data_IF_773149672004
#
_entry.id   IF_773149672004
#
_cell.length_a   1.000
_cell.length_b   1.000
_cell.length_c   1.000
_cell.angle_alpha   90.00
_cell.angle_beta   90.00
_cell.angle_gamma   90.00
#
_symmetry.space_group_name_H-M   'P 1'
#
loop_
_entity.id
_entity.type
_entity.pdbx_description
1 polymer ?
#
# COMPACT_ATOMS: atom_id res chain seq x y z
N UNK A 1 36.94 -14.16 -30.88
CA UNK A 1 37.11 -13.03 -30.69
C UNK A 1 35.38 -12.79 -29.64
N UNK A 2 35.23 -12.94 -28.76
CA UNK A 2 33.49 -12.61 -28.22
C UNK A 2 33.39 -11.33 -27.91
N UNK A 3 32.49 -10.74 -28.96
CA UNK A 3 32.23 -9.12 -28.52
C UNK A 3 31.62 -9.33 -26.83
N UNK A 4 32.26 -8.67 -26.12
CA UNK A 4 31.57 -8.14 -24.63
C UNK A 4 30.95 -6.96 -24.84
N UNK A 5 29.62 -7.16 -24.94
CA UNK A 5 28.54 -6.63 -24.94
C UNK A 5 28.68 -5.52 -23.45
N UNK A 6 29.02 -4.25 -23.49
CA UNK A 6 29.14 -3.61 -22.66
C UNK A 6 27.62 -3.79 -22.03
N UNK A 7 27.11 -3.75 -20.80
CA UNK A 7 26.17 -3.58 -20.31
C UNK A 7 26.13 -2.31 -19.51
N UNK A 8 25.34 -1.15 -20.72
CA UNK A 8 25.07 -0.37 -20.05
C UNK A 8 23.85 -0.26 -19.61
N UNK A 9 24.09 -0.02 -18.50
CA UNK A 9 22.86 -0.15 -17.05
C UNK A 9 22.17 1.12 -17.65
N UNK A 10 21.09 0.37 -18.74
CA UNK A 10 19.60 1.36 -19.14
C UNK A 10 19.05 1.15 -18.09
N UNK A 11 18.80 2.17 -17.18
CA UNK A 11 17.99 2.58 -16.44
C UNK A 11 16.13 1.98 -16.41
N UNK A 12 16.44 0.86 -15.03
CA UNK A 12 14.99 0.71 -14.70
C UNK A 12 13.59 0.82 -15.35
N UNK A 13 13.40 1.31 -16.87
CA UNK A 13 12.20 1.17 -17.48
C UNK A 13 11.50 -0.10 -17.82
N UNK A 14 10.28 -0.24 -17.57
CA UNK A 14 9.66 -1.62 -18.23
C UNK A 14 9.57 -1.54 -19.50
N UNK A 15 10.26 -3.02 -19.76
CA UNK A 15 9.89 -2.78 -21.30
C UNK A 15 8.65 -3.43 -21.61
N UNK A 16 8.89 -3.73 -23.49
CA UNK A 16 7.45 -4.58 -23.90
C UNK A 16 7.25 -5.85 -22.94
N UNK A 17 7.92 -6.37 -23.34
CA UNK A 17 7.39 -7.80 -22.90
C UNK A 17 6.94 -8.17 -21.55
N UNK A 18 8.15 -7.23 -20.61
CA UNK A 18 7.63 -7.18 -19.10
C UNK A 18 6.08 -6.44 -18.66
N UNK A 19 5.78 -5.48 -20.14
CA UNK A 19 4.70 -5.15 -19.60
C UNK A 19 3.28 -6.04 -20.22
N UNK A 20 3.83 -6.97 -21.10
CA UNK A 20 2.92 -8.03 -21.44
C UNK A 20 2.43 -9.06 -20.45
N UNK A 21 3.69 -9.66 -19.90
CA UNK A 21 3.59 -10.64 -18.64
C UNK A 21 2.94 -10.35 -17.58
N UNK A 22 3.13 -8.60 -17.46
CA UNK A 22 2.28 -8.20 -16.13
C UNK A 22 0.61 -7.75 -16.74
N UNK A 23 0.24 -7.73 -17.66
CA UNK A 23 -0.86 -7.99 -18.71
C UNK A 23 -1.53 -9.35 -17.98
N UNK A 24 -0.53 -10.62 -18.87
CA UNK A 24 -1.13 -11.62 -18.32
C UNK A 24 -1.34 -12.25 -17.04
N UNK A 25 0.02 -11.91 -16.24
CA UNK A 25 -0.34 -12.23 -14.43
C UNK A 25 -1.48 -11.64 -14.04
N UNK A 26 -2.28 -10.84 -14.44
CA UNK A 26 -2.95 -9.81 -13.96
C UNK A 26 -4.59 -10.71 -14.88
N UNK A 27 -4.47 -11.04 -15.78
CA UNK A 27 -5.51 -11.55 -16.32
C UNK A 27 -5.91 -13.00 -15.86
N UNK A 28 -4.90 -13.83 -15.23
CA UNK A 28 -4.52 -14.80 -14.46
C UNK A 28 -4.84 -14.79 -12.78
N UNK A 29 -5.07 -13.29 -12.53
CA UNK A 29 -5.07 -12.90 -10.77
C UNK A 29 -6.93 -12.74 -10.65
N UNK A 30 -7.11 -11.62 -11.85
CA UNK A 30 -8.75 -11.14 -11.40
C UNK A 30 -9.60 -12.01 -12.31
N UNK A 31 -10.23 -13.12 -11.91
CA UNK A 31 -11.38 -13.28 -12.05
C UNK A 31 -12.64 -12.83 -12.89
N UNK A 32 -12.60 -11.65 -12.06
CA UNK A 32 -13.92 -10.39 -12.88
C UNK A 32 -13.71 -9.45 -13.04
N UNK A 33 -13.75 -9.20 -14.21
CA UNK A 33 -13.27 -7.12 -14.68
C UNK A 33 -14.07 -6.44 -13.64
N UNK A 34 -14.03 -6.83 -12.93
CA UNK A 34 -14.48 -5.68 -12.20
C UNK A 34 -13.83 -4.47 -11.83
N UNK A 35 -13.89 -2.90 -11.94
CA UNK A 35 -13.63 -1.80 -12.25
C UNK A 35 -13.03 -1.31 -10.58
N UNK A 36 -12.43 -2.14 -10.36
CA UNK A 36 -11.31 -2.42 -9.13
C UNK A 36 -10.21 -1.91 -9.45
N UNK A 37 -9.56 -0.32 -9.07
CA UNK A 37 -8.10 0.39 -9.17
C UNK A 37 -7.13 -0.26 -8.19
N UNK A 38 -7.91 -0.85 -7.61
CA UNK A 38 -7.04 -1.60 -5.94
C UNK A 38 -7.05 -2.91 -5.91
N UNK A 39 -5.97 -3.63 -6.21
CA UNK A 39 -6.05 -5.11 -5.83
C UNK A 39 -6.02 -5.33 -4.33
N UNK A 40 -6.12 -6.28 -3.40
CA UNK A 40 -6.41 -6.28 -2.17
C UNK A 40 -5.16 -6.94 -2.34
N UNK A 41 -4.38 -7.20 -0.54
CA UNK A 41 -3.02 -7.43 -0.23
C UNK A 41 -2.55 -8.95 -0.93
N UNK A 42 -3.92 -9.79 -0.81
CA UNK A 42 -3.15 -11.14 -1.47
C UNK A 42 -3.31 -11.13 -2.88
N UNK A 43 -4.37 -10.46 -3.68
CA UNK A 43 -4.36 -10.59 -5.42
C UNK A 43 -2.94 -9.88 -5.95
N UNK A 44 -2.26 -8.55 -4.60
CA UNK A 44 -1.21 -7.83 -4.69
C UNK A 44 0.26 -8.89 -4.85
N UNK A 45 0.11 -9.92 -3.98
CA UNK A 45 1.03 -11.13 -3.92
C UNK A 45 0.80 -12.02 -4.69
N UNK A 46 -0.32 -12.48 -5.30
CA UNK A 46 -0.33 -13.36 -6.17
C UNK A 46 -0.18 -12.84 -7.97
N UNK A 47 -0.37 -11.50 -7.87
CA UNK A 47 0.14 -10.61 -9.09
C UNK A 47 1.49 -10.75 -8.90
N UNK A 48 2.22 -10.23 -8.16
CA UNK A 48 3.72 -10.47 -8.61
C UNK A 48 4.06 -11.96 -8.34
N UNK A 49 3.76 -13.10 -7.52
CA UNK A 49 3.99 -14.68 -7.95
C UNK A 49 3.85 -14.75 -9.29
N UNK A 50 2.85 -14.77 -10.20
CA UNK A 50 2.69 -14.87 -11.27
C UNK A 50 3.09 -14.33 -12.50
N UNK A 51 3.71 -13.04 -12.10
CA UNK A 51 4.84 -12.23 -12.66
C UNK A 51 5.84 -12.60 -12.94
N UNK A 52 6.41 -13.03 -11.90
CA UNK A 52 7.78 -14.04 -11.75
C UNK A 52 7.93 -15.63 -12.66
N UNK A 53 6.62 -16.17 -12.52
CA UNK A 53 6.45 -17.66 -13.40
C UNK A 53 6.74 -17.47 -14.27
N UNK A 54 5.96 -16.24 -15.15
CA UNK A 54 5.48 -15.82 -16.76
C UNK A 54 6.66 -15.47 -17.18
N UNK A 55 7.45 -14.54 -16.70
CA UNK A 55 8.44 -13.68 -16.89
C UNK A 55 10.13 -14.72 -16.51
N UNK A 56 9.82 -15.61 -16.02
CA UNK A 56 11.39 -16.54 -15.43
C UNK A 56 12.29 -15.75 -14.61
N UNK A 57 11.38 -14.56 -13.82
CA UNK A 57 12.52 -13.54 -13.29
C UNK A 57 12.10 -13.05 -12.10
N UNK A 58 12.90 -12.51 -11.15
CA UNK A 58 12.35 -12.14 -10.19
C UNK A 58 12.87 -10.29 -9.57
N UNK A 59 13.28 -10.17 -10.99
CA UNK A 59 14.19 -8.65 -11.39
C UNK A 59 13.06 -7.44 -10.19
N UNK A 60 12.05 -7.73 -10.59
CA UNK A 60 11.06 -6.74 -9.67
C UNK A 60 10.49 -7.02 -8.60
N UNK A 61 10.56 -6.13 -7.96
CA UNK A 61 10.15 -6.24 -6.99
C UNK A 61 7.97 -6.24 -6.55
N UNK A 62 7.93 -6.90 -5.71
CA UNK A 62 6.39 -7.21 -5.54
C UNK A 62 5.57 -5.27 -5.67
N UNK A 63 6.42 -4.58 -4.66
CA UNK A 63 6.45 -3.34 -4.84
C UNK A 63 6.19 -2.49 -6.40
N UNK A 64 6.92 -2.71 -7.21
CA UNK A 64 7.39 -2.13 -8.63
C UNK A 64 6.39 -2.96 -9.29
N UNK A 65 6.33 -4.12 -9.38
CA UNK A 65 4.88 -4.98 -10.01
C UNK A 65 3.63 -3.79 -9.90
N UNK A 66 3.31 -4.12 -8.68
CA UNK A 66 1.86 -3.34 -7.81
C UNK A 66 1.83 -1.95 -8.37
N UNK A 67 2.48 -0.85 -8.44
CA UNK A 67 2.82 0.22 -8.62
C UNK A 67 2.73 0.79 -10.26
N UNK A 68 3.01 -0.50 -10.76
CA UNK A 68 3.03 -0.40 -12.24
C UNK A 68 2.03 -0.39 -12.90
N UNK A 69 1.46 -1.81 -12.65
CA UNK A 69 -0.09 -1.94 -12.62
C UNK A 69 -1.30 -0.97 -12.78
N UNK A 70 -1.33 -0.20 -11.36
CA UNK A 70 -1.75 0.59 -10.58
C UNK A 70 -1.72 1.78 -11.90
N UNK A 71 -0.44 2.05 -12.53
CA UNK A 71 -0.15 2.76 -14.05
C UNK A 71 -1.06 2.62 -14.64
N UNK A 72 -0.64 0.88 -15.69
CA UNK A 72 -1.84 0.74 -16.50
C UNK A 72 -3.39 1.04 -16.40
N UNK A 73 -3.77 0.80 -15.22
CA UNK A 73 -4.91 0.93 -15.06
C UNK A 73 -5.65 2.54 -15.10
N UNK A 74 -4.69 3.34 -14.52
CA UNK A 74 -5.15 4.36 -14.64
C UNK A 74 -5.01 4.97 -15.83
N UNK A 75 -3.99 5.09 -16.80
CA UNK A 75 -3.62 5.09 -18.47
C UNK A 75 -4.99 4.58 -19.29
N UNK A 76 -5.06 3.17 -18.67
CA UNK A 76 -6.15 2.38 -19.67
C UNK A 76 -7.77 3.24 -19.33
N UNK A 77 -8.00 3.42 -18.20
CA UNK A 77 -9.25 4.11 -18.20
C UNK A 77 -9.10 6.06 -18.83
N UNK A 78 -7.78 6.99 -18.97
CA UNK A 78 -7.96 7.64 -19.18
C UNK A 78 -8.39 7.72 -20.93
N UNK A 79 -7.49 6.75 -21.11
CA UNK A 79 -7.71 6.12 -22.98
C UNK A 79 -8.92 5.93 -23.11
N UNK A 80 -9.51 5.09 -22.56
CA UNK A 80 -11.44 4.82 -22.34
C UNK A 80 -11.82 6.07 -22.40
N UNK A 81 -12.19 6.64 -21.54
CA UNK A 81 -12.83 7.93 -21.17
C UNK A 81 -12.41 8.46 -22.47
N UNK A 82 -11.76 9.32 -22.68
CA UNK A 82 -11.10 10.44 -23.74
C UNK A 82 -11.90 9.49 -24.66
N UNK A 83 -11.64 8.13 -25.56
CA UNK A 83 -12.46 7.94 -26.85
C UNK A 83 -13.79 7.94 -26.34
N UNK A 84 -14.20 7.86 -25.42
CA UNK A 84 -16.09 7.80 -25.33
C UNK A 84 -16.41 9.24 -25.37
N UNK A 85 -15.55 10.26 -24.97
CA UNK A 85 -15.97 11.54 -24.95
C UNK A 85 -15.37 12.42 -26.52
N UNK A 86 -14.46 11.82 -27.08
CA UNK A 86 -14.00 11.72 -28.27
C UNK A 86 -15.26 11.68 -29.50
N UNK A 87 -15.54 10.26 -29.44
CA UNK A 87 -16.63 9.68 -29.94
C UNK A 87 -18.47 10.42 -30.22
N UNK A 88 -18.24 10.89 -28.86
CA UNK A 88 -19.84 12.05 -28.85
C UNK A 88 -19.49 13.02 -29.35
N UNK A 89 -18.11 13.57 -29.92
CA UNK A 89 -18.34 14.83 -30.76
C UNK A 89 -17.73 14.70 -32.01
N UNK A 90 -17.54 13.76 -32.70
CA UNK A 90 -16.96 13.04 -33.40
C UNK A 90 -15.88 13.46 -33.75
N UNK A 91 -14.70 13.77 -32.77
CA UNK A 91 -13.15 13.91 -32.60
C UNK A 91 -12.69 13.06 -32.90
N UNK A 92 -11.11 12.62 -32.77
CA UNK A 92 -10.28 11.84 -33.14
C UNK A 92 -9.99 10.59 -31.76
N UNK A 93 -9.64 9.63 -32.27
CA UNK A 93 -9.37 8.84 -30.84
C UNK A 93 -8.41 8.78 -30.10
N UNK A 94 -8.29 8.53 -29.11
CA UNK A 94 -6.76 8.89 -28.30
C UNK A 94 -5.53 8.36 -29.07
N UNK A 95 -5.21 7.41 -29.82
CA UNK A 95 -3.93 6.67 -30.71
C UNK A 95 -4.06 7.79 -31.71
N UNK A 96 -4.81 9.00 -32.55
CA UNK A 96 -4.69 9.60 -33.76
C UNK A 96 -4.40 10.82 -32.69
N UNK A 97 -4.67 11.29 -31.81
CA UNK A 97 -3.91 12.21 -30.87
C UNK A 97 -2.22 12.50 -31.29
N UNK A 98 -1.74 13.73 -31.44
CA UNK A 98 -0.22 13.93 -31.37
C UNK A 98 0.45 13.42 -29.59
N UNK A 99 1.51 13.01 -29.81
CA UNK A 99 2.59 12.96 -28.23
C UNK A 99 1.97 13.75 -27.67
N UNK A 100 1.92 15.01 -27.93
CA UNK A 100 2.04 16.02 -27.12
C UNK A 100 0.68 16.86 -26.07
N UNK A 101 -0.44 16.30 -27.23
CA UNK A 101 -2.04 15.87 -26.39
C UNK A 101 -1.89 15.10 -25.88
N UNK A 102 -1.27 13.54 -26.39
CA UNK A 102 -1.18 12.88 -25.00
C UNK A 102 -1.03 13.29 -24.29
N UNK A 103 0.29 13.85 -23.91
CA UNK A 103 0.93 13.65 -22.64
C UNK A 103 0.22 15.04 -22.29
N UNK A 104 -0.55 16.08 -22.93
CA UNK A 104 -1.11 17.26 -21.65
C UNK A 104 -2.80 16.34 -20.78
N UNK A 105 -3.01 15.61 -21.70
CA UNK A 105 -4.21 14.97 -21.64
C UNK A 105 -3.92 13.76 -20.04
N UNK A 106 -2.41 13.75 -19.68
CA UNK A 106 -2.39 12.97 -18.94
C UNK A 106 -1.80 13.86 -17.50
N UNK A 107 -1.15 14.83 -18.27
CA UNK A 107 -1.00 15.83 -17.54
C UNK A 107 -2.19 16.30 -16.38
N UNK A 108 -3.20 16.84 -17.40
CA UNK A 108 -4.61 17.09 -16.98
C UNK A 108 -5.32 16.31 -16.32
N UNK A 109 -5.45 14.80 -16.38
CA UNK A 109 -5.53 13.90 -15.87
C UNK A 109 -5.11 14.03 -14.42
N UNK A 110 -3.71 13.75 -14.03
CA UNK A 110 -2.77 13.45 -13.20
C UNK A 110 -3.45 14.99 -12.13
N UNK A 111 -3.71 16.25 -12.56
CA UNK A 111 -4.16 17.25 -11.94
C UNK A 111 -5.27 16.84 -11.49
N UNK A 112 -6.63 16.69 -12.52
CA UNK A 112 -8.14 16.20 -11.96
C UNK A 112 -8.16 15.42 -11.12
N UNK A 113 -7.39 14.18 -11.20
CA UNK A 113 -7.41 13.06 -9.82
C UNK A 113 -6.57 13.91 -8.73
N UNK A 114 -6.09 14.36 -8.59
CA UNK A 114 -5.62 15.68 -7.56
C UNK A 114 -6.64 16.85 -7.04
N UNK A 115 -7.41 16.95 -7.72
CA UNK A 115 -8.47 18.31 -7.77
C UNK A 115 -9.84 17.83 -7.79
N UNK A 116 -10.54 16.57 -8.17
CA UNK A 116 -11.98 16.25 -8.77
C UNK A 116 -12.43 15.22 -7.73
N UNK A 117 -12.07 16.08 -6.71
CA UNK A 117 -14.05 15.53 -5.68
C UNK A 117 -14.84 16.92 -5.45
N UNK A 118 -14.32 17.96 -6.74
CA UNK A 118 -15.69 19.09 -6.81
C UNK A 118 -15.97 19.13 -7.60
N UNK A 119 -17.53 18.28 -7.23
CA UNK A 119 -19.03 18.86 -8.60
C UNK A 119 -18.47 18.20 -10.07
N UNK A 120 -20.05 17.27 -9.89
CA UNK A 120 -20.93 17.29 -10.61
C UNK A 120 -22.46 16.46 -9.98
N UNK A 121 -23.18 17.51 -9.80
CA UNK A 121 -24.30 17.87 -10.90
C UNK A 121 -25.03 19.16 -10.16
N UNK A 122 -25.95 19.58 -11.09
CA UNK A 122 -26.22 21.09 -10.89
C UNK A 122 -27.73 20.83 -10.77
N UNK A 123 -28.27 22.01 -9.95
CA UNK A 123 -30.09 21.96 -9.85
C UNK A 123 -30.35 21.66 -8.48
N UNK A 124 -29.94 22.55 -7.38
CA UNK A 124 -31.10 23.68 -6.85
C UNK A 124 -30.74 24.57 -5.74
N UNK A 125 -31.14 25.73 -6.07
CA UNK A 125 -30.69 26.94 -5.14
C UNK A 125 -31.55 26.89 -3.96
N UNK A 126 -30.68 26.47 -2.87
CA UNK A 126 -30.95 26.52 -1.19
C UNK A 126 -30.36 27.09 -0.63
N UNK A 127 -30.35 28.33 0.22
CA UNK A 127 -29.48 28.75 0.63
C UNK A 127 -28.31 28.51 1.94
N UNK A 128 -27.52 27.13 1.30
CA UNK A 128 -26.44 26.61 1.81
C UNK A 128 -25.44 27.48 2.35
N UNK A 129 -25.48 28.17 3.76
CA UNK A 129 -24.08 28.82 4.19
C UNK A 129 -22.77 28.17 3.83
N UNK A 130 -21.90 28.76 3.54
CA UNK A 130 -20.89 28.50 3.14
C UNK A 130 -20.16 28.17 4.23
N UNK A 131 -20.38 27.33 4.49
CA UNK A 131 -19.69 26.71 5.98
C UNK A 131 -17.62 26.34 5.18
N UNK A 132 -16.70 26.86 5.93
CA UNK A 132 -15.75 27.10 5.27
C UNK A 132 -15.44 25.51 5.30
N UNK A 133 -15.22 24.47 4.77
CA UNK A 133 -14.70 23.51 3.91
C UNK A 133 -13.47 23.44 3.96
N UNK A 134 -12.95 22.25 4.60
CA UNK A 134 -11.30 21.85 5.23
C UNK A 134 -10.41 22.62 6.47
N UNK A 135 -10.97 23.03 7.32
CA UNK A 135 -10.81 23.51 8.51
C UNK A 135 -10.16 21.55 9.20
N UNK A 136 -9.15 21.17 9.25
CA UNK A 136 -8.85 19.73 10.19
C UNK A 136 -9.35 20.29 11.27
N UNK A 137 -10.27 19.05 11.91
CA UNK A 137 -10.15 18.80 13.63
C UNK A 137 -9.26 18.30 14.16
N UNK A 138 -9.54 18.53 15.75
CA UNK A 138 -8.93 17.92 16.33
C UNK A 138 -8.94 16.65 16.66
N UNK A 139 -10.11 16.20 15.88
CA UNK A 139 -10.30 14.78 15.64
C UNK A 139 -9.49 14.40 14.37
N UNK A 140 -9.47 14.82 13.75
CA UNK A 140 -9.36 14.12 12.27
C UNK A 140 -7.36 14.31 12.24
N UNK A 141 -6.64 15.38 13.46
CA UNK A 141 -5.65 15.14 13.66
C UNK A 141 -5.01 14.00 14.16
N UNK A 142 -5.66 13.53 15.73
CA UNK A 142 -6.00 12.22 16.08
C UNK A 142 -5.82 10.97 14.56
N UNK A 143 -6.81 10.98 14.00
CA UNK A 143 -7.27 9.99 13.27
C UNK A 143 -5.82 9.99 12.32
N UNK A 144 -5.65 10.79 11.81
CA UNK A 144 -4.19 11.28 10.63
C UNK A 144 -2.97 10.43 11.32
N UNK A 145 -2.77 10.84 12.73
CA UNK A 145 -1.66 10.36 13.52
C UNK A 145 -2.03 8.72 13.91
N UNK A 146 -2.71 8.22 14.24
CA UNK A 146 -3.29 6.81 14.19
C UNK A 146 -3.00 5.92 12.40
N UNK A 147 -3.47 6.91 11.57
CA UNK A 147 -3.69 6.29 10.40
C UNK A 147 -1.85 6.42 9.73
N UNK A 148 -1.62 7.06 9.75
CA UNK A 148 0.44 7.18 9.87
C UNK A 148 0.92 6.27 10.60
N UNK A 149 0.38 5.91 11.80
CA UNK A 149 0.77 4.78 12.55
C UNK A 149 1.14 3.26 11.71
N UNK A 150 -0.35 3.09 11.55
CA UNK A 150 -1.07 2.33 11.15
C UNK A 150 -0.04 1.91 9.54
N UNK A 151 -0.01 2.56 8.84
CA UNK A 151 0.75 3.00 7.39
C UNK A 151 2.00 2.34 7.66
N UNK A 152 2.69 2.75 8.80
CA UNK A 152 4.10 2.15 9.28
C UNK A 152 4.08 0.93 8.90
N UNK A 153 3.33 0.41 10.39
CA UNK A 153 3.56 -1.15 10.61
C UNK A 153 2.85 -1.96 9.46
N UNK A 154 1.84 -1.40 8.96
CA UNK A 154 1.84 -2.39 7.74
C UNK A 154 3.06 -2.68 6.62
N UNK A 155 3.08 -1.30 6.80
CA UNK A 155 4.58 -1.25 5.61
C UNK A 155 5.94 -1.86 6.26
N UNK A 156 6.01 -2.36 7.34
CA UNK A 156 6.80 -3.27 7.93
C UNK A 156 6.75 -4.57 7.79
N UNK A 157 5.35 -4.74 8.24
CA UNK A 157 5.21 -5.83 8.32
C UNK A 157 5.29 -6.78 6.87
N UNK A 158 4.65 -5.77 5.60
CA UNK A 158 4.67 -6.38 3.92
C UNK A 158 6.05 -6.99 3.86
N UNK A 159 7.34 -6.95 5.05
CA UNK A 159 8.62 -7.61 4.40
C UNK A 159 9.13 -6.55 2.77
N UNK A 160 9.15 -5.87 3.14
CA UNK A 160 10.19 -5.04 2.25
C UNK A 160 11.87 -5.66 2.51
N UNK A 161 12.26 -6.21 1.79
CA UNK A 161 13.68 -6.76 1.28
C UNK A 161 14.58 -5.64 2.24
N UNK A 162 15.10 -6.24 3.28
CA UNK A 162 16.05 -5.36 4.09
C UNK A 162 16.92 -4.54 3.37
N UNK A 163 17.15 -4.87 1.88
CA UNK A 163 18.09 -3.71 0.90
C UNK A 163 17.26 -2.82 0.70
N UNK A 164 16.36 -2.57 0.31
CA UNK A 164 15.16 -2.06 -0.57
C UNK A 164 15.03 -0.81 0.21
N UNK A 165 15.36 0.51 -0.36
CA UNK A 165 15.02 2.18 0.31
C UNK A 165 13.64 2.47 -0.10
N UNK A 166 12.91 1.39 0.38
CA UNK A 166 11.03 2.09 -0.12
C UNK A 166 10.44 3.42 1.27
N UNK A 167 10.64 4.22 0.59
CA UNK A 167 10.01 5.57 1.40
C UNK A 167 7.92 4.89 1.48
N UNK A 168 8.13 5.16 2.75
CA UNK A 168 6.33 5.39 3.13
C UNK A 168 5.54 6.01 1.93
N UNK A 169 4.89 5.44 1.31
CA UNK A 169 3.93 6.23 0.55
C UNK A 169 2.85 7.12 0.92
N UNK A 170 2.51 8.05 1.02
CA UNK A 170 1.39 9.01 1.36
C UNK A 170 -0.04 8.74 1.08
N UNK A 171 0.16 7.85 0.19
CA UNK A 171 -1.67 6.98 -0.62
C UNK A 171 -1.49 6.40 0.50
N UNK A 172 -0.48 5.58 1.05
CA UNK A 172 -0.83 4.42 2.29
C UNK A 172 -1.95 4.98 3.17
N UNK A 173 -1.30 6.01 4.00
CA UNK A 173 -1.53 6.82 4.78
C UNK A 173 -2.72 7.66 4.92
N UNK A 174 -3.01 7.83 3.52
CA UNK A 174 -4.41 8.54 3.54
C UNK A 174 -5.66 7.63 2.96
N UNK A 175 -5.17 6.24 2.47
CA UNK A 175 -6.11 5.18 2.46
C UNK A 175 -6.42 4.44 4.12
N UNK A 176 -5.46 4.21 5.19
CA UNK A 176 -5.87 4.30 6.62
C UNK A 176 -6.55 5.36 7.01
N UNK A 177 -6.09 6.81 7.22
CA UNK A 177 -7.68 7.63 7.38
C UNK A 177 -8.62 8.33 7.29
N UNK A 178 -8.80 7.13 5.58
CA UNK A 178 -10.23 7.07 5.19
C UNK A 178 -10.99 5.83 5.98
N UNK A 179 -9.94 4.72 5.54
CA UNK A 179 -10.82 3.48 6.84
C UNK A 179 -11.03 3.98 7.90
N UNK A 180 -10.10 4.48 8.89
CA UNK A 180 -10.33 5.31 10.07
C UNK A 180 -11.34 6.33 10.12
N UNK A 181 -11.92 6.56 9.13
CA UNK A 181 -13.53 7.43 9.04
C UNK A 181 -12.72 9.02 8.71
N UNK A 182 -12.15 9.15 8.42
CA UNK A 182 -11.32 10.49 7.78
C UNK A 182 -12.31 10.88 6.98
N UNK A 183 -12.59 12.18 6.15
CA UNK A 183 -13.08 12.71 5.29
C UNK A 183 -12.07 12.42 3.76
N UNK A 184 -13.48 11.87 3.16
CA UNK A 184 -13.10 10.40 2.20
C UNK A 184 -12.57 11.43 0.60
N UNK A 185 -13.29 13.47 0.58
CA UNK A 185 -12.33 14.15 -0.21
C UNK A 185 -11.08 14.61 0.47
N UNK A 186 -10.31 13.96 1.35
CA UNK A 186 -8.96 14.45 1.75
C UNK A 186 -7.68 13.79 0.57
N UNK A 187 -7.20 14.87 -0.16
CA UNK A 187 -6.09 14.27 -1.04
C UNK A 187 -4.93 13.75 -0.36
N UNK A 188 -4.44 12.78 -1.20
CA UNK A 188 -2.87 12.83 -0.92
C UNK A 188 -1.99 14.04 -0.60
N UNK A 189 -1.98 15.11 -1.75
CA UNK A 189 -1.51 16.45 -1.00
C UNK A 189 -1.64 16.86 -0.16
N UNK A 190 -3.03 17.34 0.93
CA UNK A 190 -3.37 17.05 1.88
C UNK A 190 -2.57 16.31 3.16
N UNK A 191 -3.18 15.09 3.01
CA UNK A 191 -1.85 14.21 3.69
C UNK A 191 -0.26 14.45 3.53
N UNK A 192 0.03 14.77 2.59
CA UNK A 192 1.81 14.95 2.64
C UNK A 192 1.64 16.54 2.95
N UNK A 193 1.24 17.52 3.20
CA UNK A 193 0.98 18.43 3.62
C UNK A 193 1.19 18.81 5.19
N UNK A 194 -0.15 17.90 5.90
CA UNK A 194 -0.23 17.79 6.97
C UNK A 194 1.19 16.70 8.02
N UNK A 195 1.52 15.94 7.14
CA UNK A 195 2.99 15.28 7.66
C UNK A 195 4.06 16.10 8.03
N UNK A 196 3.91 16.75 6.98
CA UNK A 196 5.37 17.48 6.63
C UNK A 196 5.01 18.57 7.69
N UNK A 197 3.63 19.64 8.44
CA UNK A 197 3.43 19.90 9.71
C UNK A 197 3.52 19.37 10.22
N UNK A 198 3.11 18.63 10.81
CA UNK A 198 3.62 17.41 12.11
C UNK A 198 4.92 17.21 12.08
N UNK A 199 5.78 17.28 11.14
CA UNK A 199 7.04 16.65 11.84
C UNK A 199 7.77 17.64 11.93
N UNK A 200 7.72 19.21 11.53
CA UNK A 200 7.93 20.70 11.87
C UNK A 200 7.51 20.70 13.79
N UNK A 201 6.52 20.25 13.68
CA UNK A 201 5.56 20.99 14.92
C UNK A 201 6.59 19.99 15.98
N UNK A 202 6.43 18.66 15.66
CA UNK A 202 7.58 17.80 16.83
C UNK A 202 8.59 18.40 16.71
N UNK A 203 9.26 18.38 15.59
CA UNK A 203 11.10 18.97 15.92
C UNK A 203 11.04 20.03 16.85
N UNK A 204 10.32 20.92 16.79
CA UNK A 204 10.17 22.19 17.20
C UNK A 204 9.79 21.99 18.88
N UNK A 205 8.64 20.95 19.01
CA UNK A 205 8.22 20.64 20.78
C UNK A 205 9.57 19.84 21.23
N UNK A 206 9.79 19.24 20.15
CA UNK A 206 11.09 18.70 21.02
C UNK A 206 12.69 19.69 21.21
N UNK A 207 12.95 20.22 20.81
CA UNK A 207 13.82 21.35 21.01
C UNK A 207 13.40 22.00 22.18
N UNK A 208 11.88 22.52 22.18
CA UNK A 208 11.68 23.31 23.17
C UNK A 208 11.54 22.35 24.76
N UNK A 209 11.08 21.41 24.90
CA UNK A 209 11.47 20.39 25.90
C UNK A 209 12.85 20.14 26.07
N UNK A 210 14.31 20.13 25.04
CA UNK A 210 15.35 20.52 26.19
C UNK A 210 15.63 21.62 26.18
N UNK A 211 15.09 22.66 25.95
CA UNK A 211 15.69 24.08 26.67
C UNK A 211 15.14 24.09 27.68
N UNK A 212 14.10 23.77 28.10
CA UNK A 212 13.10 24.01 29.41
C UNK A 212 13.88 22.93 30.37
N UNK A 213 13.94 21.94 30.40
CA UNK A 213 14.65 20.69 30.50
C UNK A 213 16.16 21.36 31.02
N UNK A 214 17.00 21.97 30.55
CA UNK A 214 17.82 23.03 30.48
C UNK A 214 17.98 24.27 31.42
N UNK A 215 16.93 24.25 31.35
CA UNK A 215 16.19 26.17 32.08
C UNK A 215 16.00 26.50 33.68
N UNK A 216 15.15 25.18 33.61
CA UNK A 216 14.30 24.67 35.29
C UNK A 216 14.06 23.59 35.26
N UNK A 217 14.30 22.39 34.19
CA UNK A 217 13.75 21.31 34.56
C UNK A 217 12.41 21.26 34.68
N UNK A 218 11.37 22.27 33.80
CA UNK A 218 10.17 22.64 33.50
C UNK A 218 9.67 21.30 32.19
N UNK A 219 8.65 20.19 32.21
CA UNK A 219 8.20 20.06 31.01
C UNK A 219 7.73 20.54 30.04
N UNK A 220 7.33 20.75 28.76
CA UNK A 220 6.96 21.54 27.86
C UNK A 220 5.47 21.13 27.77
N UNK A 221 4.68 19.60 28.38
CA UNK A 221 3.40 19.39 28.62
C UNK A 221 2.98 19.68 29.48
N UNK A 222 3.57 20.20 30.80
CA UNK A 222 2.80 20.97 31.69
C UNK A 222 2.41 22.03 31.73
N UNK A 223 2.43 23.08 31.00
CA UNK A 223 2.22 24.06 30.50
C UNK A 223 0.94 24.04 29.46
N UNK A 224 -0.19 24.98 30.03
CA UNK A 224 -1.58 25.41 29.35
C UNK A 224 -0.81 26.05 28.27
N UNK A 225 -2.35 25.39 27.16
CA UNK A 225 -1.83 26.04 25.64
C UNK A 225 -1.49 27.58 25.80
N UNK A 226 -1.86 28.53 26.19
CA UNK A 226 -1.56 29.68 26.16
C UNK A 226 -0.13 30.07 26.31
N UNK A 227 0.32 29.51 27.50
CA UNK A 227 2.00 29.34 28.02
C UNK A 227 2.72 29.04 26.78
N UNK A 228 2.53 27.62 26.47
CA UNK A 228 3.13 27.10 24.92
C UNK A 228 3.01 28.11 24.00
N UNK A 229 1.74 28.46 23.57
CA UNK A 229 1.86 29.48 22.56
C UNK A 229 3.09 30.88 22.42
N UNK A 230 2.79 31.28 23.97
CA UNK A 230 3.40 32.43 24.26
C UNK A 230 5.22 32.05 24.66
N UNK A 231 5.74 30.59 24.80
CA UNK A 231 6.92 30.32 24.32
C UNK A 231 7.39 29.84 22.98
N UNK A 232 6.30 29.41 22.42
CA UNK A 232 6.64 29.31 20.94
C UNK A 232 6.85 30.92 20.36
N UNK A 233 5.97 31.69 20.82
CA UNK A 233 6.61 32.99 20.35
C UNK A 233 7.91 33.32 20.83
N UNK A 234 8.13 33.44 21.52
CA UNK A 234 9.54 33.66 22.16
C UNK A 234 10.94 32.92 21.56
N UNK A 235 10.79 31.74 21.49
CA UNK A 235 11.79 30.97 20.73
C UNK A 235 12.71 30.56 19.39
N UNK A 236 10.72 30.39 18.56
CA UNK A 236 11.08 30.71 17.27
C UNK A 236 10.89 31.92 16.17
N UNK A 237 10.38 32.91 17.23
CA UNK A 237 10.59 34.35 15.58
C UNK A 237 8.93 34.79 15.92
N UNK A 238 7.95 36.09 16.37
CA UNK A 238 7.39 36.44 16.26
C UNK A 238 6.42 36.17 15.28
N UNK A 239 6.90 35.45 14.01
CA UNK A 239 6.35 35.43 12.89
C UNK A 239 6.03 33.69 12.71
N UNK A 240 6.40 32.56 13.50
CA UNK A 240 6.01 31.58 13.48
C UNK A 240 4.58 31.10 14.00
N UNK A 241 3.64 31.34 13.18
CA UNK A 241 2.16 31.32 13.56
C UNK A 241 1.39 29.48 13.97
N UNK A 242 2.92 28.77 14.12
CA UNK A 242 2.77 27.48 13.51
C UNK A 242 2.17 26.61 15.09
N UNK A 243 0.37 27.16 14.91
CA UNK A 243 -0.79 26.92 16.30
C UNK A 243 -0.73 25.45 16.64
N UNK A 244 -0.27 24.68 15.46
CA UNK A 244 0.01 22.94 15.34
C UNK A 244 0.54 22.43 16.72
N UNK A 245 1.89 23.19 16.71
CA UNK A 245 2.52 22.88 17.88
C UNK A 245 2.20 22.70 18.98
N UNK A 246 1.45 23.96 19.34
CA UNK A 246 0.89 23.80 20.78
C UNK A 246 -0.70 23.01 20.78
N UNK A 247 -1.23 22.80 20.13
CA UNK A 247 -2.40 21.61 19.85
C UNK A 247 -1.70 20.27 20.10
N UNK A 248 -0.56 19.73 19.64
CA UNK A 248 -0.03 18.52 20.24
C UNK A 248 0.21 18.33 21.57
N UNK A 249 -0.82 17.43 22.17
CA UNK A 249 -0.73 16.59 23.67
C UNK A 249 0.29 15.83 23.69
N UNK A 250 1.19 15.04 24.82
CA UNK A 250 1.71 14.10 25.33
C UNK A 250 1.61 12.82 24.75
N UNK A 251 0.37 12.63 25.07
CA UNK A 251 0.49 10.86 24.44
C UNK A 251 0.71 11.34 22.56
N UNK A 252 -0.16 12.51 21.99
CA UNK A 252 0.47 12.16 20.53
C UNK A 252 1.40 12.74 20.16
N UNK A 253 2.31 13.35 21.05
CA UNK A 253 3.99 13.74 20.80
C UNK A 253 4.71 12.20 20.97
N UNK A 254 3.97 11.32 22.03
CA UNK A 254 4.84 10.13 21.99
C UNK A 254 4.24 9.14 21.08
N UNK A 255 3.11 8.90 20.39
CA UNK A 255 2.84 8.22 18.96
C UNK A 255 4.14 8.91 17.72
N UNK A 256 3.36 10.60 17.72
CA UNK A 256 4.35 10.62 16.21
C UNK A 256 6.24 10.74 16.73
N UNK A 257 6.30 10.41 17.70
CA UNK A 257 7.98 9.96 18.17
C UNK A 257 7.75 8.51 17.65
N UNK A 258 6.77 7.76 18.34
CA UNK A 258 7.12 6.07 17.78
C UNK A 258 7.19 5.87 15.86
N UNK A 259 6.31 6.59 15.60
CA UNK A 259 5.97 6.72 14.52
C UNK A 259 7.69 7.34 13.39
N UNK A 260 7.66 8.04 13.59
CA UNK A 260 9.32 8.76 13.19
C UNK A 260 10.25 7.90 13.12
N UNK A 261 10.60 7.39 14.62
CA UNK A 261 11.53 6.09 14.86
C UNK A 261 11.86 4.76 13.96
N UNK A 262 10.62 4.37 13.75
CA UNK A 262 10.21 3.54 12.65
C UNK A 262 10.31 3.85 11.72
N UNK A 263 9.78 5.28 10.91
CA UNK A 263 9.90 5.12 9.99
C UNK A 263 11.46 5.72 9.17
N UNK A 264 12.41 6.19 10.36
CA UNK A 264 13.66 6.34 10.73
C UNK A 264 14.16 4.62 10.33
N UNK A 265 13.92 3.88 10.70
CA UNK A 265 13.97 2.76 10.65
C UNK A 265 14.40 2.10 9.04
N UNK A 266 12.63 2.36 8.54
CA UNK A 266 12.81 1.88 6.69
C UNK A 266 13.99 3.34 6.11
N UNK A 267 14.34 3.93 6.81
CA UNK A 267 15.17 5.38 6.24
C UNK A 267 16.64 4.70 6.42
N UNK A 268 16.74 4.10 7.68
CA UNK A 268 18.54 3.70 8.46
C UNK A 268 18.93 2.35 7.80
N UNK A 269 17.83 1.37 7.10
CA UNK A 269 18.40 0.01 6.77
C UNK A 269 19.44 0.92 5.71
N UNK A 270 19.83 1.97 5.12
CA UNK A 270 20.67 2.42 4.13
C UNK A 270 22.01 2.66 4.58
N UNK A 271 23.01 1.90 5.85
CA UNK A 271 24.63 2.45 6.00
C UNK A 271 24.68 1.21 7.11
N UNK A 272 24.68 -0.04 6.51
CA UNK A 272 25.53 -0.82 6.90
C UNK A 272 26.69 -1.38 5.90
N UNK A 273 25.79 -1.26 4.23
CA UNK A 273 26.70 -0.89 3.23
C UNK A 273 28.18 0.53 3.07
N UNK A 274 29.06 -0.29 3.57
CA UNK A 274 30.40 0.51 3.31
C UNK A 274 30.26 1.58 1.80
N UNK A 275 30.09 2.68 2.48
CA UNK A 275 30.69 3.64 1.12
C UNK A 275 32.17 3.64 0.81
N UNK A 276 32.12 2.51 -0.23
CA UNK A 276 32.86 3.05 -0.98
C UNK A 276 33.56 4.09 -1.34
N UNK A 277 34.24 5.05 -0.36
CA UNK A 277 34.59 6.30 -1.22
C UNK A 277 34.87 6.30 -2.01
N UNK A 278 34.01 7.10 -3.14
CA UNK A 278 34.54 7.11 -4.33
C UNK A 278 35.42 8.48 -4.23
N UNK A 279 36.75 8.15 -4.78
CA UNK A 279 37.58 8.65 -5.05
C UNK A 279 37.36 10.70 -5.33
N UNK A 280 37.09 11.37 -4.54
CA UNK A 280 37.80 12.17 -4.57
C UNK A 280 39.06 12.84 -5.46
N UNK A 281 39.54 12.89 -6.30
CA UNK A 281 40.50 13.18 -7.31
C UNK A 281 41.77 13.75 -6.62
N UNK A 282 42.20 12.74 -5.66
CA UNK A 282 43.63 13.31 -4.79
C UNK A 282 44.41 13.82 -5.91
N UNK A 283 45.33 15.00 -5.92
CA UNK A 283 46.58 15.54 -6.74
C UNK A 283 47.70 14.47 -6.33
N UNK A 284 48.07 14.09 -7.58
CA UNK A 284 49.03 13.77 -7.67
C UNK A 284 50.59 14.25 -6.77
N UNK A 285 50.94 12.96 -5.70
CA UNK A 285 52.43 13.61 -5.46
C UNK A 285 52.73 11.43 -4.58
N UNK A 286 54.25 11.43 -4.93
CA UNK A 286 55.24 10.26 -5.01
C UNK A 286 54.89 9.07 -4.28
N UNK A 287 55.21 7.94 -4.89
CA UNK A 287 55.31 6.53 -4.70
C UNK A 287 56.39 6.74 -3.12
N UNK A 288 55.91 5.98 -1.89
CA UNK A 288 56.42 5.20 -1.40
C UNK A 288 55.58 4.11 -1.01
N UNK A 289 56.37 2.65 -1.05
CA UNK A 289 56.51 0.89 -0.84
C UNK A 289 55.64 0.71 0.33
N UNK A 290 55.04 -0.08 0.79
CA UNK A 290 54.83 -1.39 2.16
C UNK A 290 54.11 -2.40 1.83
N UNK A 291 54.44 -3.71 2.24
CA UNK A 291 53.69 -4.95 2.23
C UNK A 291 52.22 -5.00 2.76
N UNK A 292 51.63 -6.14 2.94
CA UNK A 292 51.13 -7.38 3.60
C UNK A 292 49.71 -7.12 4.30
N UNK A 293 48.66 -7.45 4.24
CA UNK A 293 47.49 -8.12 5.36
C UNK A 293 46.93 -9.14 4.43
N UNK A 294 47.11 -10.36 4.94
CA UNK A 294 46.19 -11.63 4.49
C UNK A 294 45.12 -11.17 5.40
N UNK A 295 43.97 -11.69 5.46
CA UNK A 295 42.87 -11.34 6.78
C UNK A 295 41.73 -12.04 6.52
N UNK A 296 41.68 -13.29 6.39
CA UNK A 296 40.61 -14.46 5.63
C UNK A 296 39.13 -14.19 6.46
N UNK A 297 38.23 -13.51 6.24
CA UNK A 297 36.79 -13.27 7.32
C UNK A 297 36.59 -15.18 7.06
N UNK A 298 36.15 -15.70 8.17
CA UNK A 298 35.58 -16.77 9.12
C UNK A 298 34.35 -17.04 8.52
N UNK A 299 33.97 -17.69 7.48
CA UNK A 299 32.50 -18.15 6.57
C UNK A 299 31.71 -18.71 7.69
N UNK A 300 30.54 -18.00 7.77
CA UNK A 300 29.47 -18.71 8.77
C UNK A 300 29.40 -19.85 8.91
N UNK A 301 28.66 -20.00 10.15
CA UNK A 301 28.39 -21.92 10.04
C UNK A 301 27.23 -22.23 9.34
N UNK A 302 26.93 -23.11 8.17
CA UNK A 302 25.64 -23.30 7.92
C UNK A 302 24.62 -23.74 8.67
N UNK A 303 23.39 -23.28 8.25
CA UNK A 303 22.29 -23.61 9.01
C UNK A 303 21.99 -25.03 9.58
N UNK A 304 21.74 -25.44 10.61
CA UNK A 304 21.45 -26.74 10.94
C UNK A 304 20.85 -27.85 10.47
N UNK A 305 21.13 -28.95 10.01
CA UNK A 305 20.54 -29.77 9.07
C UNK A 305 18.93 -29.84 9.83
N UNK A 306 18.39 -29.81 11.42
CA UNK A 306 17.09 -29.65 11.95
C UNK A 306 16.53 -28.70 11.09
N UNK A 307 16.73 -27.31 11.16
CA UNK A 307 16.34 -26.37 10.58
C UNK A 307 15.72 -26.06 8.94
N UNK A 308 16.95 -26.93 8.28
CA UNK A 308 16.30 -27.33 7.16
C UNK A 308 15.11 -28.54 7.42
N UNK A 309 15.48 -29.06 7.65
CA UNK A 309 14.43 -30.49 7.99
C UNK A 309 13.02 -29.84 8.41
N UNK A 310 12.90 -28.87 9.50
CA UNK A 310 11.81 -27.92 9.99
C UNK A 310 10.49 -26.79 8.95
N UNK A 311 11.51 -25.99 8.24
CA UNK A 311 11.75 -25.48 7.05
C UNK A 311 11.11 -26.41 5.72
N UNK A 312 11.37 -27.29 5.34
CA UNK A 312 11.17 -28.30 4.68
C UNK A 312 9.28 -29.11 4.90
N UNK A 313 9.37 -29.03 6.25
CA UNK A 313 8.08 -29.61 6.58
C UNK A 313 6.89 -28.65 6.32
N UNK A 314 7.43 -27.11 7.12
CA UNK A 314 6.60 -25.74 6.94
C UNK A 314 5.98 -26.14 5.68
N UNK A 315 6.70 -26.06 4.79
CA UNK A 315 6.63 -25.55 2.98
C UNK A 315 6.23 -26.75 2.60
N UNK A 316 6.25 -28.24 2.83
CA UNK A 316 5.11 -29.04 2.70
C UNK A 316 3.69 -29.17 2.78
N UNK A 317 3.75 -28.19 4.67
CA UNK A 317 2.06 -28.19 5.05
C UNK A 317 1.34 -26.73 4.05
N UNK A 318 2.20 -26.25 3.96
CA UNK A 318 1.52 -24.92 3.24
C UNK A 318 1.16 -25.14 1.93
N UNK A 319 2.07 -25.99 1.04
CA UNK A 319 1.76 -26.54 -0.03
C UNK A 319 0.21 -27.57 -0.43
N UNK A 320 0.18 -28.57 0.70
CA UNK A 320 -0.78 -29.07 1.08
C UNK A 320 -2.39 -28.67 1.37
N UNK A 321 -2.06 -27.03 2.13
CA UNK A 321 -3.16 -26.40 2.18
C UNK A 321 -3.72 -25.44 0.89
N UNK A 322 -2.63 -25.22 0.20
CA UNK A 322 -2.69 -24.44 -1.04
C UNK A 322 -3.58 -25.56 -2.32
N UNK A 323 -3.21 -26.78 -1.87
CA UNK A 323 -3.86 -27.87 -3.03
C UNK A 323 -5.58 -28.27 -2.56
N UNK A 324 -5.74 -28.33 -0.71
CA UNK A 324 -6.59 -28.12 -0.32
C UNK A 324 -8.27 -27.19 -0.76
N UNK A 325 -7.37 -25.91 -0.86
CA UNK A 325 -8.19 -24.61 -1.00
C UNK A 325 -8.51 -24.75 -2.83
N UNK A 326 -7.75 -25.46 -3.39
CA UNK A 326 -8.26 -25.35 -4.64
C UNK A 326 -9.02 -26.43 -5.05
N UNK A 327 -9.08 -27.63 -4.38
CA UNK A 327 -10.07 -28.38 -5.05
C UNK A 327 -11.75 -28.11 -4.63
N UNK A 328 -11.12 -27.77 -3.07
CA UNK A 328 -12.62 -27.12 -2.69
C UNK A 328 -13.18 -26.09 -3.59
N UNK A 329 -12.45 -25.35 -4.32
CA UNK A 329 -12.72 -24.10 -5.11
C UNK A 329 -13.74 -24.21 -6.60
N UNK A 330 -13.00 -25.66 -6.77
CA UNK A 330 -13.38 -26.78 -8.07
C UNK A 330 -14.48 -27.40 -7.91
N UNK A 331 -14.80 -27.91 -6.21
CA UNK A 331 -15.92 -28.57 -6.11
C UNK A 331 -16.75 -27.25 -5.86
N UNK A 332 -16.97 -26.42 -5.29
CA UNK A 332 -17.78 -25.14 -5.39
C UNK A 332 -18.42 -24.58 -6.87
N UNK A 333 -17.62 -24.81 -7.82
CA UNK A 333 -17.26 -24.29 -9.25
C UNK A 333 -18.55 -25.47 -9.80
N UNK A 334 -17.90 -27.01 -9.61
CA UNK A 334 -18.48 -27.47 -10.36
C UNK A 334 -20.45 -28.17 -9.57
N UNK A 335 -21.02 -27.82 -8.22
CA UNK A 335 -21.96 -27.55 -7.40
C UNK A 335 -23.10 -26.30 -8.46
N UNK A 336 -21.99 -25.46 -8.71
CA UNK A 336 -22.71 -23.89 -9.23
C UNK A 336 -23.18 -24.40 -10.70
N UNK A 337 -21.97 -25.07 -11.46
CA UNK A 337 -22.55 -25.49 -12.60
C UNK A 337 -23.77 -26.68 -13.02
N UNK A 338 -23.73 -27.39 -12.07
CA UNK A 338 -24.74 -28.64 -12.13
C UNK A 338 -26.21 -27.80 -11.23
N UNK A 339 -26.36 -26.55 -10.61
CA UNK A 339 -27.30 -25.81 -9.89
C UNK A 339 -27.46 -25.01 -11.67
N UNK A 340 -27.16 -24.76 -12.43
CA UNK A 340 -27.17 -23.81 -13.88
C UNK A 340 -27.48 -24.85 -14.75
N UNK A 341 -27.19 -26.24 -14.71
CA UNK A 341 -27.49 -27.22 -16.17
C UNK A 341 -29.31 -27.92 -15.40
N UNK A 342 -29.38 -27.73 -14.28
CA UNK A 342 -30.96 -27.99 -13.60
C UNK A 342 -31.66 -27.14 -14.46
N UNK A 343 -31.52 -25.94 -14.90
CA UNK A 343 -32.51 -24.44 -15.20
C UNK A 343 -32.88 -24.86 -16.72
N UNK A 344 -32.88 -25.88 -16.70
CA UNK A 344 -33.36 -26.47 -18.28
C UNK A 344 -35.25 -25.74 -18.41
N UNK A 345 -35.49 -24.31 -18.89
CA UNK A 345 -37.27 -23.73 -18.94
C UNK A 345 -38.27 -24.55 -19.11
N UNK A 346 -39.24 -25.12 -18.96
CA UNK A 346 -40.06 -25.43 -19.15
C UNK A 346 -41.03 -24.78 -20.56
N UNK A 347 -41.21 -25.30 -21.31
CA UNK A 347 -41.41 -25.11 -22.53
C UNK A 347 -42.95 -23.81 -22.57
N UNK A 348 -44.06 -23.81 -21.65
CA UNK A 348 -45.03 -23.34 -20.85
C UNK A 348 -44.79 -21.85 -20.45
N UNK A 349 -45.30 -21.14 -21.74
CA UNK A 349 -44.56 -19.33 -20.43
C UNK A 349 -45.79 -19.45 -19.84
N UNK A 350 -46.77 -19.58 -19.68
CA UNK A 350 -47.61 -19.33 -18.29
C UNK A 350 -47.75 -19.89 -17.05
N UNK A 351 -46.72 -21.05 -16.91
CA UNK A 351 -46.68 -21.79 -15.47
C UNK A 351 -44.83 -21.20 -14.70
N UNK A 352 -44.91 -19.89 -15.75
CA UNK A 352 -43.08 -19.16 -15.83
C UNK A 352 -42.79 -18.39 -14.49
N UNK A 353 -44.03 -18.06 -13.98
CA UNK A 353 -43.98 -16.58 -13.14
C UNK A 353 -43.39 -17.27 -11.58
N UNK A 354 -44.70 -18.23 -10.78
CA UNK A 354 -44.44 -19.01 -10.04
C UNK A 354 -43.99 -19.96 -9.68
N UNK A 355 -42.84 -20.48 -11.14
CA UNK A 355 -41.89 -21.35 -10.91
C UNK A 355 -40.72 -21.01 -10.70
N UNK A 356 -40.88 -19.63 -11.29
CA UNK A 356 -39.20 -19.00 -11.08
C UNK A 356 -39.11 -18.11 -9.79
N UNK A 357 -40.11 -17.63 -9.46
CA UNK A 357 -40.06 -16.93 -7.57
C UNK A 357 -39.83 -18.32 -6.68
N UNK A 358 -40.23 -19.51 -7.16
CA UNK A 358 -40.24 -20.41 -6.28
C UNK A 358 -38.84 -20.88 -6.30
N UNK A 359 -38.46 -21.06 -7.78
CA UNK A 359 -36.85 -21.34 -8.08
C UNK A 359 -36.04 -20.68 -7.23
N UNK A 360 -35.96 -19.17 -7.07
CA UNK A 360 -35.30 -18.16 -6.63
C UNK A 360 -35.03 -18.34 -5.35
N UNK A 361 -36.21 -18.50 -5.10
CA UNK A 361 -36.56 -18.89 -3.48
C UNK A 361 -35.33 -19.56 -2.94
N UNK A 362 -35.58 -21.06 -3.55
CA UNK A 362 -34.74 -22.44 -3.25
C UNK A 362 -32.95 -22.22 -3.60
N UNK A 363 -33.14 -21.07 -4.37
CA UNK A 363 -31.67 -21.10 -4.66
C UNK A 363 -31.56 -19.61 -3.52
N UNK A 364 -32.03 -18.77 -3.14
CA UNK A 364 -31.57 -17.94 -1.84
C UNK A 364 -31.18 -18.61 -0.56
N UNK A 365 -31.97 -19.74 -0.34
CA UNK A 365 -32.01 -20.58 0.70
C UNK A 365 -30.66 -21.42 0.46
N UNK A 366 -30.54 -22.17 -0.63
CA UNK A 366 -29.58 -22.96 -0.56
C UNK A 366 -28.34 -22.21 -0.60
N UNK A 367 -27.85 -20.55 -1.07
CA UNK A 367 -26.64 -19.78 -1.03
C UNK A 367 -26.59 -19.77 0.45
N UNK A 368 -27.77 -19.20 1.51
CA UNK A 368 -27.54 -18.98 2.54
C UNK A 368 -27.12 -20.21 3.83
N UNK A 369 -27.38 -21.12 3.33
CA UNK A 369 -27.35 -22.57 3.72
C UNK A 369 -26.15 -23.07 4.08
N UNK A 370 -25.15 -22.76 2.65
CA UNK A 370 -23.90 -22.86 2.08
C UNK A 370 -22.77 -21.78 2.65
N UNK A 371 -23.55 -20.50 3.08
CA UNK A 371 -22.52 -19.33 4.09
C UNK A 371 -22.36 -19.81 5.08
N UNK A 372 -24.05 -19.97 5.66
CA UNK A 372 -23.80 -20.57 7.11
C UNK A 372 -23.15 -22.05 7.60
N UNK A 373 -22.94 -22.58 6.45
CA UNK A 373 -21.49 -23.78 6.48
C UNK A 373 -20.17 -23.49 6.40
N UNK A 374 -20.12 -22.47 5.76
CA UNK A 374 -18.60 -22.19 5.76
C UNK A 374 -18.56 -21.23 6.80
N UNK A 375 -19.25 -20.50 7.48
CA UNK A 375 -19.49 -19.83 9.00
C UNK A 375 -18.71 -20.97 9.95
N UNK A 376 -19.56 -22.19 9.72
CA UNK A 376 -19.32 -22.73 10.76
C UNK A 376 -18.14 -23.56 10.54
N UNK A 377 -17.66 -23.99 9.39
CA UNK A 377 -16.30 -24.69 8.79
C UNK A 377 -15.22 -23.66 9.58
N UNK A 378 -15.24 -22.20 8.95
CA UNK A 378 -14.22 -21.19 9.71
C UNK A 378 -13.82 -21.57 11.55
N UNK A 379 -15.05 -21.53 11.85
CA UNK A 379 -15.12 -21.20 12.93
C UNK A 379 -14.29 -22.18 14.00
N UNK A 380 -14.69 -23.62 13.58
CA UNK A 380 -14.23 -24.80 13.96
C UNK A 380 -12.68 -24.90 13.76
N UNK A 381 -12.12 -24.23 12.23
CA UNK A 381 -10.59 -24.04 11.97
C UNK A 381 -10.11 -22.69 13.79
N UNK A 382 -10.92 -22.01 13.40
CA UNK A 382 -10.33 -21.22 14.67
C UNK A 382 -9.52 -21.89 15.91
N UNK A 383 -11.16 -22.80 16.34
CA UNK A 383 -11.08 -23.51 17.72
C UNK A 383 -9.83 -24.39 17.63
N UNK A 384 -9.61 -25.08 16.65
CA UNK A 384 -8.75 -26.34 16.39
C UNK A 384 -7.69 -25.57 16.25
N UNK A 385 -7.31 -24.49 15.65
CA UNK A 385 -6.04 -23.45 16.24
C UNK A 385 -5.76 -23.11 17.34
N UNK A 386 -6.65 -22.55 17.73
CA UNK A 386 -6.60 -22.53 19.59
C UNK A 386 -6.25 -23.59 20.20
N UNK A 387 -6.61 -25.18 20.24
CA UNK A 387 -6.33 -26.06 20.51
C UNK A 387 -4.89 -26.41 20.02
N UNK A 388 -4.34 -25.89 19.20
CA UNK A 388 -3.38 -26.67 19.17
C UNK A 388 -2.11 -25.72 19.95
N UNK A 389 -2.42 -24.14 19.97
CA UNK A 389 -1.87 -23.39 20.84
C UNK A 389 -1.58 -24.10 22.16
N UNK A 390 -2.93 -24.30 22.42
CA UNK A 390 -3.15 -24.91 24.34
C UNK A 390 -2.10 -25.69 24.24
N UNK A 391 -2.08 -26.90 23.65
CA UNK A 391 -1.26 -28.17 23.48
C UNK A 391 0.23 -27.71 23.58
N UNK A 392 0.58 -27.22 22.89
CA UNK A 392 2.27 -26.63 22.26
C UNK A 392 2.85 -25.80 23.30
N UNK A 393 1.83 -25.14 24.24
CA UNK A 393 2.08 -24.42 25.61
C UNK A 393 2.04 -25.43 26.73
N UNK A 394 1.37 -26.32 26.91
CA UNK A 394 1.43 -27.25 27.69
C UNK A 394 2.74 -28.29 27.76
N UNK A 395 3.27 -28.44 26.92
CA UNK A 395 4.69 -29.24 26.43
C UNK A 395 6.36 -28.49 27.13
N UNK A 396 6.00 -27.23 26.80
CA UNK A 396 6.97 -26.58 27.29
C UNK A 396 7.02 -26.32 29.32
#
# INVERSE_FOLDING_TARGET
MPSAYASARVNSAWDREELLHLIEAWEEVVDDPKDRLLLSTGERATLHARFCAISGSNKRSLSSVTRQHHRLCTSYRLIVSTNKKNLKKGALGWFDLSAAEQHELRRVHTKKEKGMTKNVEPEEEADAVDTPKSAWTTRDWALFVDAWQEAVDDFIDYGNEPDEKVKLPNWLIRQKFVALGGPQDTTVGSITAKKRCIIHSYNFIRQCVTQLEELDGSDWFDHTFNERFRLQRKLVSPKSSQRVGCEIDRETYNKIRAVLAKEEVLGRVTVSGHKRKRGQKKPRNASVSSEDSLDSAPRSPSPSPLLEAQNARFEQLMHDLREERMEERKQNQAMLLEILHQRNPPEDPNQNVDFMESLVGKQQEQLMDLFAQMHKERQQEREDFHALLRQLHARS
#
